data_IF_692458845264
#
_entry.id   IF_692458845264
#
_cell.length_a   1.000
_cell.length_b   1.000
_cell.length_c   1.000
_cell.angle_alpha   90.00
_cell.angle_beta   90.00
_cell.angle_gamma   90.00
#
_symmetry.space_group_name_H-M   'P 1'
#
loop_
_entity.id
_entity.type
_entity.pdbx_description
1 polymer ?
#
# COMPACT_ATOMS: atom_id res chain seq x y z
N UNK A 1 -8.66 -34.55 -7.02
CA UNK A 1 -7.35 -33.88 -7.50
C UNK A 1 -6.24 -34.68 -7.90
N UNK A 2 -6.47 -36.30 -7.77
CA UNK A 2 -5.69 -37.42 -7.33
C UNK A 2 -4.78 -38.13 -8.58
N UNK A 3 -5.95 -37.71 -9.81
CA UNK A 3 -4.79 -37.93 -11.03
C UNK A 3 -5.51 -36.54 -12.25
N UNK A 4 -6.15 -35.90 -12.37
CA UNK A 4 -6.01 -34.85 -13.08
C UNK A 4 -5.63 -33.42 -12.88
N UNK A 5 -5.06 -33.15 -11.69
CA UNK A 5 -5.08 -32.16 -10.65
C UNK A 5 -6.43 -31.47 -10.55
N UNK A 6 -7.61 -31.57 -10.89
CA UNK A 6 -8.63 -30.91 -10.88
C UNK A 6 -9.75 -31.27 -9.46
N UNK A 7 -10.11 -29.92 -9.09
CA UNK A 7 -10.91 -30.61 -7.84
C UNK A 7 -12.47 -31.61 -8.30
N UNK A 8 -12.48 -32.30 -7.41
CA UNK A 8 -13.32 -33.41 -7.54
C UNK A 8 -14.88 -32.72 -7.47
N UNK A 9 -15.16 -31.17 -6.83
CA UNK A 9 -16.28 -31.04 -6.23
C UNK A 9 -15.75 -29.00 -6.17
N UNK A 10 -16.82 -28.23 -6.76
CA UNK A 10 -16.55 -26.76 -6.16
C UNK A 10 -17.03 -26.41 -5.11
N UNK A 11 -16.59 -25.17 -4.59
CA UNK A 11 -17.42 -24.51 -3.13
C UNK A 11 -18.99 -24.61 -3.26
N UNK A 12 -19.30 -24.70 -4.46
CA UNK A 12 -20.81 -24.42 -4.71
C UNK A 12 -21.79 -25.75 -4.22
N UNK A 13 -20.86 -26.94 -4.65
CA UNK A 13 -21.12 -28.32 -4.48
C UNK A 13 -21.52 -28.76 -2.36
N UNK A 14 -21.11 -27.56 -1.43
CA UNK A 14 -21.57 -28.04 -0.71
C UNK A 14 -22.75 -26.89 -0.35
N UNK A 15 -23.57 -28.10 0.79
CA UNK A 15 -24.76 -27.45 1.09
C UNK A 15 -24.97 -26.25 2.25
N UNK A 16 -23.54 -26.26 2.56
CA UNK A 16 -23.51 -24.30 3.53
C UNK A 16 -23.08 -23.20 2.74
N UNK A 17 -23.26 -23.79 1.58
CA UNK A 17 -22.68 -22.53 0.74
C UNK A 17 -23.54 -21.48 0.53
N UNK A 18 -24.97 -22.51 0.52
CA UNK A 18 -26.25 -21.16 0.33
C UNK A 18 -26.43 -20.43 1.51
N UNK A 19 -26.05 -20.85 2.79
CA UNK A 19 -25.44 -20.06 4.17
C UNK A 19 -24.68 -19.04 3.89
N UNK A 20 -23.50 -19.27 3.18
CA UNK A 20 -22.52 -18.37 3.21
C UNK A 20 -22.84 -17.31 1.98
N UNK A 21 -23.42 -17.40 0.83
CA UNK A 21 -24.04 -16.09 -0.03
C UNK A 21 -25.03 -15.73 0.47
N UNK A 22 -26.17 -16.29 1.01
CA UNK A 22 -26.76 -15.61 2.15
C UNK A 22 -26.52 -14.14 2.99
N UNK A 23 -25.06 -14.99 3.87
CA UNK A 23 -24.26 -14.06 4.62
C UNK A 23 -23.81 -12.60 4.45
N UNK A 24 -23.14 -13.42 2.59
CA UNK A 24 -22.12 -12.49 1.79
C UNK A 24 -23.33 -11.02 1.00
N UNK A 25 -24.52 -11.65 0.70
CA UNK A 25 -25.53 -10.82 0.10
C UNK A 25 -25.95 -10.01 1.38
N UNK A 26 -26.59 -10.05 2.69
CA UNK A 26 -26.28 -9.55 4.09
C UNK A 26 -25.12 -8.14 4.17
N UNK A 27 -24.25 -8.98 4.08
CA UNK A 27 -22.68 -8.22 4.28
C UNK A 27 -23.10 -6.77 3.46
N UNK A 28 -22.99 -7.49 2.37
CA UNK A 28 -22.98 -6.32 1.52
C UNK A 28 -24.19 -5.45 1.13
N UNK A 29 -24.92 -5.87 1.19
CA UNK A 29 -26.34 -4.87 1.08
C UNK A 29 -26.51 -3.94 2.39
N UNK A 30 -26.41 -4.31 2.95
CA UNK A 30 -26.41 -4.35 4.86
C UNK A 30 -25.42 -3.32 5.19
N UNK A 31 -24.53 -4.17 5.66
CA UNK A 31 -23.57 -3.49 6.28
C UNK A 31 -21.57 -2.69 4.97
N UNK A 32 -21.72 -3.19 4.10
CA UNK A 32 -21.00 -2.34 3.35
C UNK A 32 -21.88 -0.84 2.82
N UNK A 33 -22.94 -0.93 2.77
CA UNK A 33 -23.73 0.08 2.42
C UNK A 33 -23.98 0.92 3.02
N UNK A 34 -23.84 0.65 4.55
CA UNK A 34 -23.77 1.74 5.53
C UNK A 34 -23.37 2.78 5.64
N UNK A 35 -23.83 4.10 5.63
CA UNK A 35 -23.59 5.27 5.18
C UNK A 35 -22.01 5.64 5.88
N UNK A 36 -22.28 5.61 7.46
CA UNK A 36 -20.84 5.60 7.83
C UNK A 36 -19.80 4.52 8.10
N UNK A 37 -19.78 2.87 6.73
CA UNK A 37 -19.00 2.27 6.79
C UNK A 37 -18.30 2.92 5.11
N UNK A 38 -19.42 2.97 4.06
CA UNK A 38 -18.88 4.13 3.00
C UNK A 38 -18.10 5.65 3.10
N UNK A 39 -18.10 6.67 4.26
CA UNK A 39 -17.19 7.28 4.63
C UNK A 39 -16.28 6.67 5.21
N UNK A 40 -16.12 5.51 5.98
CA UNK A 40 -14.82 5.57 5.87
C UNK A 40 -13.87 4.88 5.16
N UNK A 41 -14.35 3.92 3.57
CA UNK A 41 -13.79 3.59 3.26
C UNK A 41 -13.31 4.79 1.94
N UNK A 42 -14.25 6.07 1.94
CA UNK A 42 -14.11 6.92 1.00
C UNK A 42 -12.74 7.98 1.86
N UNK A 43 -12.73 7.90 3.03
CA UNK A 43 -11.61 8.50 3.93
C UNK A 43 -10.29 7.56 3.72
N UNK A 44 -10.58 6.26 4.02
CA UNK A 44 -9.44 5.82 3.49
C UNK A 44 -9.03 6.40 2.08
N UNK A 45 -9.54 5.87 1.11
CA UNK A 45 -9.35 6.06 -0.45
C UNK A 45 -8.46 7.42 -0.64
N UNK A 46 -9.05 8.27 -0.38
CA UNK A 46 -8.60 9.53 0.00
C UNK A 46 -6.98 10.06 0.53
N UNK A 47 -7.16 9.19 1.71
CA UNK A 47 -5.88 9.17 2.46
C UNK A 47 -4.68 8.36 2.06
N UNK A 48 -5.21 7.18 1.03
CA UNK A 48 -4.35 6.58 0.20
C UNK A 48 -3.86 7.34 -0.98
N UNK A 49 -4.26 8.03 -1.51
CA UNK A 49 -4.36 8.83 -2.69
C UNK A 49 -3.29 9.93 -2.29
N UNK A 50 -3.63 10.61 -1.05
CA UNK A 50 -2.85 11.81 -0.91
C UNK A 50 -1.62 11.51 -0.30
N UNK A 51 -1.01 10.03 0.26
CA UNK A 51 0.13 10.18 0.48
C UNK A 51 0.60 9.36 -0.65
N UNK A 52 0.28 8.92 -1.92
CA UNK A 52 0.71 8.79 -2.95
C UNK A 52 1.47 10.12 -3.74
N UNK A 53 0.73 11.09 -3.82
CA UNK A 53 0.90 12.27 -4.66
C UNK A 53 2.15 12.90 -3.61
N UNK A 54 2.02 12.60 -2.30
CA UNK A 54 3.25 13.45 -1.64
C UNK A 54 4.44 12.09 -2.00
N UNK A 55 4.47 11.35 -1.71
CA UNK A 55 5.30 10.34 -1.95
C UNK A 55 6.17 10.21 -3.59
N UNK A 56 5.29 10.28 -4.69
CA UNK A 56 5.27 10.10 -5.64
C UNK A 56 6.65 11.22 -6.52
N UNK A 57 6.60 12.50 -5.56
CA UNK A 57 7.42 13.38 -5.91
C UNK A 57 8.93 12.84 -5.54
N UNK A 58 9.28 11.88 -4.87
CA UNK A 58 10.20 10.99 -4.75
C UNK A 58 10.70 9.71 -6.42
N UNK A 59 9.81 9.77 -6.88
CA UNK A 59 9.90 8.85 -8.24
C UNK A 59 10.74 9.83 -9.41
N UNK A 60 10.23 10.82 -9.12
CA UNK A 60 10.57 11.96 -10.39
C UNK A 60 12.40 12.56 -10.20
N UNK A 61 12.70 12.14 -9.39
CA UNK A 61 14.18 12.21 -8.98
C UNK A 61 14.70 11.46 -9.87
N UNK A 62 16.62 12.20 -9.65
CA UNK A 62 17.28 11.09 -10.52
C UNK A 62 17.89 10.03 -9.71
N UNK A 63 18.54 9.08 -9.58
CA UNK A 63 18.81 7.79 -9.30
C UNK A 63 19.83 8.31 -7.77
N UNK A 64 20.94 9.03 -8.48
CA UNK A 64 21.86 9.24 -7.53
C UNK A 64 21.17 10.33 -6.24
N UNK A 65 20.46 11.08 -6.74
CA UNK A 65 19.56 11.98 -5.62
C UNK A 65 18.52 11.45 -5.48
N UNK A 66 17.69 10.40 -5.50
CA UNK A 66 16.69 9.54 -4.69
C UNK A 66 17.18 9.19 -3.39
N UNK A 67 18.63 8.24 -3.51
CA UNK A 67 19.29 7.62 -2.90
C UNK A 67 20.21 8.67 -2.11
N UNK A 68 20.46 9.69 -2.43
CA UNK A 68 20.95 10.51 -1.00
C UNK A 68 19.78 10.72 -0.12
N UNK A 69 19.02 11.35 -1.31
CA UNK A 69 17.46 12.14 -0.24
C UNK A 69 16.91 10.66 0.75
N UNK A 70 17.09 9.52 0.29
CA UNK A 70 16.82 8.17 0.91
C UNK A 70 17.38 8.12 2.50
N UNK A 71 18.14 8.63 1.97
CA UNK A 71 19.52 8.19 3.33
C UNK A 71 20.06 9.64 4.14
N UNK A 72 19.43 10.72 3.72
CA UNK A 72 19.93 12.44 3.91
C UNK A 72 20.79 12.55 4.34
N UNK A 73 22.20 11.66 3.17
CA UNK A 73 23.02 12.24 2.34
C UNK A 73 23.61 13.49 1.59
N UNK A 74 22.29 14.49 1.31
CA UNK A 74 22.21 15.81 0.56
C UNK A 74 20.82 15.42 -0.60
N UNK A 75 20.73 16.55 -1.13
CA UNK A 75 19.29 16.70 -1.98
C UNK A 75 18.58 17.86 -1.41
N UNK A 76 17.38 17.61 -2.21
CA UNK A 76 16.38 18.73 -1.58
C UNK A 76 15.74 18.64 0.01
N UNK A 77 15.95 19.60 0.60
CA UNK A 77 15.54 19.24 1.79
C UNK A 77 13.73 18.80 2.48
N UNK A 78 13.16 19.35 1.25
CA UNK A 78 11.23 19.31 1.56
C UNK A 78 11.58 17.35 1.29
N UNK A 79 12.29 16.45 -0.25
CA UNK A 79 12.20 15.29 -0.37
C UNK A 79 12.88 14.51 0.73
N UNK A 80 14.30 14.83 1.70
CA UNK A 80 14.82 14.61 2.44
C UNK A 80 13.83 14.17 3.76
N UNK A 81 12.93 15.01 4.18
CA UNK A 81 11.90 14.75 5.02
C UNK A 81 11.05 13.67 4.91
N UNK A 82 10.58 13.89 3.45
CA UNK A 82 9.37 13.21 2.94
C UNK A 82 10.25 11.23 3.20
N UNK A 83 11.34 11.47 2.97
CA UNK A 83 11.87 10.18 2.89
C UNK A 83 12.53 9.90 4.19
N UNK A 84 12.67 10.58 5.07
CA UNK A 84 13.49 10.01 6.18
C UNK A 84 12.25 8.84 6.92
N UNK A 85 10.62 9.43 6.50
CA UNK A 85 9.24 8.88 7.14
C UNK A 85 9.39 7.14 6.66
N UNK A 86 9.80 6.51 5.46
CA UNK A 86 9.73 5.77 4.97
C UNK A 86 10.82 4.76 6.02
N UNK A 87 10.06 3.73 6.50
CA UNK A 87 10.91 2.92 7.71
C UNK A 87 12.13 2.52 7.38
N UNK A 88 13.16 2.20 8.36
CA UNK A 88 14.37 1.78 7.80
C UNK A 88 14.28 0.32 7.60
N UNK A 89 13.06 -0.73 7.47
CA UNK A 89 12.99 -2.36 6.91
C UNK A 89 12.75 -1.59 5.49
N UNK A 90 11.85 -1.09 5.29
CA UNK A 90 11.78 -0.66 3.85
C UNK A 90 12.71 -0.50 3.01
N UNK A 91 13.86 0.63 3.63
CA UNK A 91 15.14 0.97 2.91
C UNK A 91 16.16 -0.10 2.96
N UNK A 92 16.07 -1.09 3.68
CA UNK A 92 16.91 -1.73 3.69
C UNK A 92 16.64 -2.96 2.82
N UNK A 93 15.14 -3.32 2.51
CA UNK A 93 15.07 -4.09 1.52
C UNK A 93 14.96 -3.51 0.14
N UNK A 94 14.85 -2.24 -0.12
CA UNK A 94 15.34 -1.49 -1.44
C UNK A 94 16.62 -1.48 -1.92
N UNK A 95 17.56 -1.75 -0.77
CA UNK A 95 18.95 -1.64 -1.33
C UNK A 95 19.67 -3.37 -1.08
N UNK A 96 18.85 -4.52 -0.58
CA UNK A 96 19.36 -5.41 -1.03
C UNK A 96 18.75 -5.62 -2.17
N UNK A 97 17.58 -5.85 -2.77
CA UNK A 97 17.18 -5.77 -4.04
C UNK A 97 17.78 -4.82 -5.05
N UNK A 98 18.33 -3.40 -5.10
CA UNK A 98 19.32 -3.03 -5.34
C UNK A 98 20.71 -3.71 -5.87
N UNK A 99 21.13 -4.47 -4.94
CA UNK A 99 22.47 -5.08 -4.86
C UNK A 99 22.33 -6.42 -5.86
N UNK A 100 21.17 -6.79 -5.55
CA UNK A 100 20.63 -8.21 -6.68
C UNK A 100 20.77 -7.89 -7.96
N UNK A 101 20.15 -7.01 -8.71
CA UNK A 101 20.44 -6.15 -9.62
C UNK A 101 19.36 -6.65 -10.81
N UNK A 102 18.42 -7.73 -10.14
CA UNK A 102 17.36 -8.46 -10.92
C UNK A 102 16.56 -7.45 -11.62
N UNK A 103 16.64 -6.14 -11.00
CA UNK A 103 14.89 -4.77 -11.40
C UNK A 103 15.89 -4.25 -11.43
N UNK A 104 15.51 -3.07 -12.31
CA UNK A 104 15.35 -1.78 -12.80
C UNK A 104 15.08 -0.80 -11.76
N UNK A 105 16.11 0.14 -11.51
CA UNK A 105 16.02 0.85 -10.03
C UNK A 105 14.70 1.67 -9.95
N UNK A 106 14.27 1.90 -11.17
CA UNK A 106 12.70 2.66 -11.27
C UNK A 106 11.70 2.01 -10.42
N UNK A 107 11.72 0.60 -11.15
CA UNK A 107 10.72 -0.54 -10.63
C UNK A 107 10.62 -0.72 -9.32
N UNK A 108 12.27 -0.61 -8.49
CA UNK A 108 12.45 -0.74 -6.86
C UNK A 108 11.88 0.58 -6.06
N UNK A 109 11.71 1.91 -6.51
CA UNK A 109 11.89 2.83 -6.18
C UNK A 109 9.95 2.66 -5.84
N UNK A 110 9.58 2.61 -7.10
CA UNK A 110 7.86 2.46 -7.14
C UNK A 110 7.66 1.25 -5.90
N UNK A 111 8.32 0.40 -5.94
CA UNK A 111 7.84 -0.86 -5.03
C UNK A 111 8.19 -0.57 -3.88
N UNK A 112 9.41 0.19 -3.79
CA UNK A 112 9.58 0.42 -2.43
C UNK A 112 8.10 1.48 -1.25
N UNK A 113 8.02 2.55 -2.59
CA UNK A 113 6.51 3.38 -2.08
C UNK A 113 5.54 2.31 -2.08
N UNK A 114 5.05 1.60 -2.82
CA UNK A 114 4.06 1.23 -2.96
C UNK A 114 3.82 -0.29 -1.43
N UNK A 115 5.28 -0.63 -1.12
CA UNK A 115 5.17 -1.92 -0.25
C UNK A 115 5.19 -0.55 0.91
N UNK A 116 5.50 0.46 0.99
CA UNK A 116 5.73 1.49 2.56
C UNK A 116 4.10 1.55 2.54
N UNK A 117 3.51 2.14 1.52
CA UNK A 117 1.88 2.89 2.03
C UNK A 117 1.23 1.71 2.25
N UNK A 118 1.55 0.57 1.18
CA UNK A 118 0.25 -0.36 1.92
C UNK A 118 0.40 -1.16 3.42
N UNK A 119 1.53 -1.10 3.51
CA UNK A 119 1.97 -1.81 4.46
C UNK A 119 1.24 -0.98 6.18
N UNK A 120 0.80 0.10 5.60
CA UNK A 120 0.02 0.94 6.66
C UNK A 120 -0.93 0.52 7.24
N UNK A 121 -1.16 0.65 8.75
CA UNK A 121 -2.86 0.60 9.16
C UNK A 121 -3.58 1.77 9.07
N UNK A 122 -5.06 1.81 9.00
CA UNK A 122 -5.82 2.80 8.48
C UNK A 122 -5.44 4.16 9.14
N UNK A 123 -5.03 3.81 11.12
CA UNK A 123 -5.02 4.68 11.95
C UNK A 123 -3.47 5.54 11.19
N UNK A 124 -2.51 4.57 11.22
CA UNK A 124 -1.14 5.42 10.81
C UNK A 124 -1.37 5.95 9.22
N UNK A 125 -1.88 5.49 8.00
CA UNK A 125 -1.85 6.66 7.05
C UNK A 125 -2.71 7.44 6.96
N UNK A 126 -4.15 7.62 8.28
CA UNK A 126 -4.54 8.97 8.54
C UNK A 126 -3.67 9.96 9.21
N UNK A 127 -2.95 9.56 10.15
CA UNK A 127 -1.92 10.07 10.86
C UNK A 127 -0.88 10.79 9.70
N UNK A 128 -0.03 9.60 9.01
CA UNK A 128 0.79 10.34 8.23
C UNK A 128 0.02 11.19 7.42
N UNK A 129 -1.18 10.66 6.43
CA UNK A 129 -1.56 12.16 5.50
C UNK A 129 -1.84 13.62 6.54
N UNK A 130 -2.41 13.35 7.75
CA UNK A 130 -2.71 14.68 8.35
C UNK A 130 -0.98 15.56 8.48
N UNK A 131 -0.38 14.77 9.46
CA UNK A 131 1.08 15.32 9.23
C UNK A 131 1.37 15.98 7.75
N UNK A 132 1.45 14.82 6.47
CA UNK A 132 2.24 15.56 5.40
C UNK A 132 1.18 16.36 4.64
N UNK A 133 -0.12 17.14 4.73
CA UNK A 133 -0.63 17.94 4.32
C UNK A 133 -0.96 19.19 5.61
N UNK A 134 -0.16 19.11 6.89
CA UNK A 134 -0.50 20.19 7.90
C UNK A 134 -1.70 20.00 8.53
N UNK A 135 -2.73 19.51 8.67
CA UNK A 135 -4.04 18.89 9.48
C UNK A 135 -3.47 19.01 10.56
N UNK A 136 -4.14 19.53 11.68
CA UNK A 136 -3.67 19.34 12.75
C UNK A 136 -5.21 18.85 13.26
#
# INVERSE_FOLDING_TARGET
>A
FLLTGEPNFTLGDYPGITVLKMLKDFEYNVVYNHFEVQTLDLSGASYIQGLFNQYQQLLFESRSDFDKELYAKGGDPFNMRIASRISRRHKKVYQEALAQGQFSPMYLRIRLLVDYISGMTDTFAESEYKVLNGIH
#
